data_IF_455526241607
#
_entry.id   IF_455526241607
#
_cell.length_a   1.000
_cell.length_b   1.000
_cell.length_c   1.000
_cell.angle_alpha   90.00
_cell.angle_beta   90.00
_cell.angle_gamma   90.00
#
_symmetry.space_group_name_H-M   'P 1'
#
loop_
_entity.id
_entity.type
_entity.pdbx_description
1 polymer ?
#
# COMPACT_ATOMS: atom_id res chain seq x y z
N UNK A 1 27.25 -1.19 1.57
CA UNK A 1 26.00 -0.71 0.18
C UNK A 1 26.49 0.08 -0.07
N UNK A 2 26.43 1.71 0.50
CA UNK A 2 25.96 2.93 -0.17
C UNK A 2 27.75 3.42 -0.76
N UNK A 3 28.42 3.15 -0.08
CA UNK A 3 29.99 3.27 -0.84
C UNK A 3 30.60 3.18 -1.87
N UNK A 4 30.00 1.52 -2.24
CA UNK A 4 30.00 0.65 -3.34
C UNK A 4 29.22 1.19 -4.12
N UNK A 5 28.08 1.58 -3.84
CA UNK A 5 26.77 2.31 -5.00
C UNK A 5 27.46 4.02 -5.37
N UNK A 6 27.67 4.42 -4.68
CA UNK A 6 28.24 5.48 -4.79
C UNK A 6 29.76 5.83 -5.94
N UNK A 7 30.69 4.48 -6.18
CA UNK A 7 31.49 4.03 -6.62
C UNK A 7 31.03 3.80 -8.14
N UNK A 8 30.71 3.05 -8.04
CA UNK A 8 29.87 2.33 -9.37
C UNK A 8 28.68 3.59 -10.71
N UNK A 9 28.26 4.67 -9.37
CA UNK A 9 27.50 5.63 -10.05
C UNK A 9 28.47 6.80 -10.24
N UNK A 10 29.17 7.18 -9.66
CA UNK A 10 30.16 8.10 -10.05
C UNK A 10 29.77 9.26 -9.20
N UNK A 11 29.18 9.32 -8.61
CA UNK A 11 28.39 10.63 -7.06
C UNK A 11 28.16 9.68 -6.17
N UNK A 12 28.26 11.08 -5.32
CA UNK A 12 27.54 10.53 -3.75
C UNK A 12 26.19 10.02 -3.55
N UNK A 13 25.81 9.04 -2.87
CA UNK A 13 24.62 7.87 -2.93
C UNK A 13 24.65 8.47 -1.29
N UNK A 14 23.13 9.01 -0.99
CA UNK A 14 22.47 9.46 0.41
C UNK A 14 21.66 7.68 0.49
N UNK A 15 21.67 6.78 0.99
CA UNK A 15 21.12 5.70 1.55
C UNK A 15 20.36 6.12 2.31
N UNK A 16 18.96 5.41 2.16
CA UNK A 16 17.94 5.31 2.80
C UNK A 16 17.17 3.75 3.47
N UNK A 17 17.54 2.82 4.18
CA UNK A 17 17.06 1.38 4.27
C UNK A 17 15.46 1.53 4.62
N UNK A 18 15.00 0.26 4.38
CA UNK A 18 13.58 0.59 4.38
C UNK A 18 13.08 -0.74 5.00
N UNK A 19 11.89 -0.92 5.46
CA UNK A 19 10.98 -2.44 4.83
C UNK A 19 9.69 -1.78 4.86
N UNK A 20 10.37 -1.51 3.42
CA UNK A 20 8.79 -1.04 3.08
C UNK A 20 8.16 -2.45 1.92
N UNK A 21 6.90 -2.18 2.43
CA UNK A 21 6.02 -3.72 1.34
C UNK A 21 5.62 -3.56 0.27
N UNK A 22 5.96 -2.39 -0.56
CA UNK A 22 5.16 -2.45 -1.68
C UNK A 22 6.61 -1.50 -2.57
N UNK A 23 7.70 -0.79 -2.26
CA UNK A 23 9.01 -0.54 -2.79
C UNK A 23 9.71 -0.96 -2.54
N UNK A 24 9.89 -1.70 -2.97
CA UNK A 24 11.47 -2.09 -2.84
C UNK A 24 13.01 -1.33 -3.32
N UNK A 25 12.75 -0.70 -3.75
CA UNK A 25 13.89 0.42 -4.64
C UNK A 25 13.23 1.32 -5.29
N UNK A 26 13.49 2.71 -4.41
CA UNK A 26 13.55 4.16 -5.23
C UNK A 26 14.33 5.07 -5.18
N UNK A 27 14.54 6.14 -5.92
CA UNK A 27 15.62 6.81 -6.08
C UNK A 27 14.82 8.54 -6.52
N UNK A 28 15.54 9.42 -5.67
CA UNK A 28 15.39 10.72 -6.44
C UNK A 28 16.66 11.18 -6.62
N UNK A 29 17.30 11.90 -8.16
CA UNK A 29 18.26 12.39 -8.56
C UNK A 29 18.13 14.16 -8.13
N UNK A 30 19.43 14.38 -7.35
CA UNK A 30 19.52 15.72 -7.41
C UNK A 30 20.61 16.14 -8.02
N UNK A 31 21.33 17.50 -8.43
CA UNK A 31 22.64 18.04 -9.09
C UNK A 31 23.69 17.30 -8.58
N UNK A 32 23.68 17.14 -7.34
CA UNK A 32 25.42 16.60 -6.35
C UNK A 32 25.13 15.48 -5.56
N UNK A 33 23.93 14.85 -5.78
CA UNK A 33 23.48 13.62 -4.66
C UNK A 33 22.09 12.98 -5.17
N UNK A 34 22.76 11.78 -5.27
CA UNK A 34 21.09 10.92 -5.61
C UNK A 34 21.22 10.07 -3.94
N UNK A 35 19.55 10.51 -3.95
CA UNK A 35 19.06 10.02 -2.35
C UNK A 35 17.92 8.71 -3.01
N UNK A 36 18.89 7.74 -2.42
CA UNK A 36 18.39 6.10 -3.01
C UNK A 36 17.83 5.65 -1.93
N UNK A 37 16.61 4.87 -1.74
CA UNK A 37 15.60 4.23 -0.76
C UNK A 37 15.76 2.52 -1.12
N UNK A 38 16.28 1.85 -0.88
CA UNK A 38 16.18 0.49 -0.51
C UNK A 38 15.31 -0.20 0.64
N UNK A 39 14.97 -1.42 0.31
CA UNK A 39 14.92 -2.52 1.49
C UNK A 39 15.72 -3.18 1.85
N UNK A 40 15.75 -3.30 3.15
CA UNK A 40 16.89 -4.30 4.08
C UNK A 40 17.26 -5.41 3.18
N UNK A 41 16.45 -5.95 2.46
CA UNK A 41 16.52 -7.43 1.96
C UNK A 41 18.25 -7.08 0.91
N UNK A 42 18.15 -5.92 0.32
CA UNK A 42 19.35 -5.52 -0.43
C UNK A 42 20.50 -5.86 0.24
N UNK A 43 20.98 -5.56 1.22
CA UNK A 43 21.60 -4.79 2.14
C UNK A 43 23.04 -6.10 2.02
N UNK A 44 22.29 -7.64 2.16
CA UNK A 44 22.99 -8.41 1.97
C UNK A 44 23.00 -9.05 0.16
N UNK A 45 22.78 -8.65 -0.50
CA UNK A 45 22.47 -9.05 -1.71
C UNK A 45 23.90 -9.12 -2.84
N UNK A 46 24.08 -10.36 -3.45
CA UNK A 46 25.06 -10.61 -4.18
C UNK A 46 25.61 -9.52 -5.10
N UNK A 47 27.18 -9.04 -5.44
CA UNK A 47 27.24 -8.02 -6.08
C UNK A 47 26.73 -8.09 -7.57
N UNK A 48 25.98 -9.02 -7.95
CA UNK A 48 25.40 -8.56 -9.78
C UNK A 48 24.15 -7.61 -9.48
N UNK A 49 23.68 -8.01 -8.23
CA UNK A 49 22.41 -7.38 -7.78
C UNK A 49 22.86 -5.97 -7.05
N UNK A 50 23.58 -5.68 -6.72
CA UNK A 50 24.26 -4.63 -5.75
C UNK A 50 24.64 -3.48 -7.49
N UNK A 51 25.04 -3.86 -8.35
CA UNK A 51 25.04 -3.63 -9.62
C UNK A 51 23.94 -3.19 -10.74
N UNK A 52 22.92 -3.63 -10.06
CA UNK A 52 21.51 -4.29 -10.81
C UNK A 52 21.29 -2.75 -10.37
N UNK A 53 21.18 -2.62 -9.28
CA UNK A 53 20.52 -1.28 -8.24
C UNK A 53 21.25 0.01 -8.96
N UNK A 54 22.72 -0.16 -8.92
CA UNK A 54 23.32 1.03 -9.24
C UNK A 54 22.60 1.28 -10.95
N UNK A 55 22.79 0.94 -11.86
CA UNK A 55 22.71 0.75 -13.11
C UNK A 55 20.96 1.46 -13.41
N UNK A 56 19.85 0.67 -12.34
CA UNK A 56 18.73 1.11 -12.57
C UNK A 56 18.53 2.53 -12.00
N UNK A 57 19.27 3.08 -10.89
CA UNK A 57 18.70 4.33 -10.51
C UNK A 57 20.12 4.98 -11.55
N UNK A 58 20.98 5.20 -11.54
CA UNK A 58 21.91 5.67 -12.84
C UNK A 58 21.35 5.96 -13.66
N UNK A 59 21.45 5.02 -14.63
CA UNK A 59 21.51 5.12 -16.22
C UNK A 59 20.14 4.21 -16.84
N UNK A 60 19.45 3.84 -16.04
CA UNK A 60 17.94 3.19 -16.70
C UNK A 60 18.14 2.23 -17.47
N UNK A 61 19.25 1.25 -17.90
CA UNK A 61 19.33 0.21 -18.39
C UNK A 61 18.21 -0.74 -18.02
N UNK A 62 17.98 -1.14 -19.42
CA UNK A 62 16.43 -2.37 -19.07
C UNK A 62 16.83 -3.17 -18.73
N UNK A 63 18.25 -3.91 -18.58
CA UNK A 63 18.47 -5.14 -18.29
C UNK A 63 18.66 -5.34 -16.60
N UNK A 64 18.48 -4.28 -16.19
CA UNK A 64 18.82 -4.10 -14.48
C UNK A 64 17.63 -4.02 -13.72
N UNK A 65 16.69 -3.84 -14.73
CA UNK A 65 15.11 -4.61 -13.90
C UNK A 65 14.93 -5.53 -13.76
N UNK A 66 15.45 -6.62 -14.43
CA UNK A 66 15.10 -7.84 -14.84
C UNK A 66 15.85 -8.82 -13.67
N UNK A 67 16.94 -8.14 -13.57
CA UNK A 67 17.83 -8.80 -12.39
C UNK A 67 17.11 -8.64 -10.80
N UNK A 68 16.72 -7.27 -11.12
CA UNK A 68 16.22 -6.82 -9.51
C UNK A 68 14.89 -7.82 -9.45
N UNK A 69 13.65 -7.81 -10.24
CA UNK A 69 12.72 -8.46 -9.99
C UNK A 69 13.08 -9.97 -10.01
N UNK A 70 13.86 -10.40 -10.23
CA UNK A 70 13.98 -11.84 -10.38
C UNK A 70 15.02 -12.18 -8.28
N UNK A 71 15.79 -11.24 -8.20
CA UNK A 71 16.14 -10.91 -7.04
C UNK A 71 14.61 -10.69 -5.51
N UNK A 72 14.03 -10.07 -6.15
CA UNK A 72 12.92 -9.54 -5.52
C UNK A 72 12.00 -10.98 -5.04
N UNK A 73 11.74 -11.52 -6.58
CA UNK A 73 10.76 -12.84 -6.81
C UNK A 73 11.40 -13.73 -5.67
N UNK A 74 12.79 -13.81 -5.51
CA UNK A 74 13.41 -15.07 -4.80
C UNK A 74 13.22 -14.65 -3.22
N UNK A 75 13.12 -13.36 -3.02
CA UNK A 75 12.87 -12.96 -1.79
C UNK A 75 11.35 -12.74 -0.91
N UNK A 76 10.47 -12.83 -1.94
CA UNK A 76 9.28 -12.77 -1.55
C UNK A 76 8.68 -13.66 -0.34
N UNK A 77 8.84 -15.04 -0.56
CA UNK A 77 8.72 -16.00 0.63
C UNK A 77 9.31 -15.70 1.85
N UNK A 78 10.21 -14.93 2.28
CA UNK A 78 11.15 -14.71 3.54
C UNK A 78 9.84 -13.15 3.79
N UNK A 79 9.70 -12.18 2.87
CA UNK A 79 8.85 -11.10 3.35
C UNK A 79 7.42 -11.34 3.69
N UNK A 80 7.06 -12.88 3.16
CA UNK A 80 5.81 -13.20 3.21
C UNK A 80 5.46 -13.91 4.58
N UNK A 81 6.98 -14.52 5.19
CA UNK A 81 6.74 -14.98 6.63
C UNK A 81 7.40 -13.80 7.62
N UNK A 82 7.91 -12.93 7.02
CA UNK A 82 7.86 -11.41 8.46
C UNK A 82 6.72 -11.05 8.70
N UNK A 83 5.83 -10.72 6.92
CA UNK A 83 4.18 -10.17 7.86
C UNK A 83 3.52 -10.80 8.66
N UNK A 84 3.20 -12.35 8.28
CA UNK A 84 2.60 -13.03 9.07
C UNK A 84 2.85 -13.18 10.87
N UNK A 85 4.30 -12.86 11.56
CA UNK A 85 4.63 -12.75 12.60
C UNK A 85 4.70 -11.11 12.89
N UNK A 86 4.51 -10.14 11.92
CA UNK A 86 4.67 -8.86 12.49
C UNK A 86 3.40 -8.19 12.42
N UNK A 87 2.11 -9.06 11.80
CA UNK A 87 0.95 -8.34 11.92
C UNK A 87 0.21 -9.25 13.20
N UNK A 88 0.65 -8.14 14.34
CA UNK A 88 -0.23 -7.71 15.35
C UNK A 88 -1.37 -7.81 15.32
N UNK A 89 -2.18 -8.56 16.11
CA UNK A 89 -3.69 -8.85 16.18
C UNK A 89 -4.46 -7.71 15.49
N UNK A 90 -5.04 -7.55 14.24
CA UNK A 90 -5.90 -6.88 12.97
C UNK A 90 -7.27 -6.77 14.65
N UNK A 91 -7.29 -5.87 15.16
CA UNK A 91 -8.28 -5.27 16.01
C UNK A 91 -9.50 -4.67 15.47
N UNK A 92 -10.85 -4.84 15.45
CA UNK A 92 -11.79 -4.10 14.58
C UNK A 92 -12.14 -3.15 15.69
N UNK A 93 -12.31 -3.09 17.03
CA UNK A 93 -12.75 -2.02 17.59
C UNK A 93 -12.34 -0.87 17.64
N UNK A 94 -12.78 -0.14 17.00
CA UNK A 94 -12.46 1.70 17.45
C UNK A 94 -13.15 2.26 18.60
N UNK A 95 -12.77 3.01 18.79
CA UNK A 95 -13.55 4.42 19.69
C UNK A 95 -14.67 4.78 18.97
N UNK A 96 -14.87 5.07 17.94
CA UNK A 96 -16.38 5.00 17.45
C UNK A 96 -17.33 4.50 16.92
N UNK A 97 -16.20 3.33 15.75
CA UNK A 97 -16.73 2.43 14.90
C UNK A 97 -16.36 0.80 15.03
N UNK A 98 -17.24 0.22 15.03
CA UNK A 98 -16.77 -1.35 15.20
C UNK A 98 -16.56 -2.10 13.57
N UNK A 99 -15.94 -1.61 13.32
CA UNK A 99 -15.31 -2.16 12.11
C UNK A 99 -15.78 -3.89 11.75
N UNK A 100 -15.53 -4.73 12.59
CA UNK A 100 -16.62 -6.19 12.27
C UNK A 100 -18.25 -5.92 11.94
N UNK A 101 -18.66 -5.48 12.88
CA UNK A 101 -20.06 -4.85 13.13
C UNK A 101 -20.40 -4.70 11.38
N UNK A 102 -19.38 -3.05 10.70
CA UNK A 102 -19.63 -2.72 9.42
C UNK A 102 -19.73 -3.61 8.01
N UNK A 103 -18.37 -4.12 8.48
CA UNK A 103 -18.23 -5.25 7.64
C UNK A 103 -19.49 -6.52 7.58
N UNK A 104 -19.37 -7.03 8.73
CA UNK A 104 -20.66 -8.12 8.96
C UNK A 104 -21.78 -7.93 7.88
N UNK A 105 -22.21 -6.30 7.73
CA UNK A 105 -23.64 -5.82 7.86
C UNK A 105 -23.25 -5.44 5.90
N UNK A 106 -22.30 -4.86 5.67
CA UNK A 106 -21.70 -4.55 4.14
C UNK A 106 -21.65 -6.26 3.40
N UNK A 107 -21.07 -6.72 4.23
CA UNK A 107 -20.74 -8.35 3.18
C UNK A 107 -22.27 -9.26 2.95
N UNK A 108 -22.52 -9.08 3.99
CA UNK A 108 -24.37 -9.99 3.84
C UNK A 108 -24.90 -9.10 2.69
N UNK A 109 -24.77 -7.59 3.07
CA UNK A 109 -26.16 -7.04 2.00
C UNK A 109 -25.95 -6.92 0.92
N UNK A 110 -24.48 -6.66 0.14
CA UNK A 110 -24.02 -6.49 -0.68
C UNK A 110 -22.81 -7.91 -1.54
N UNK A 111 -22.39 -8.47 -0.67
CA UNK A 111 -21.69 -10.04 -1.19
C UNK A 111 -22.23 -10.94 -0.70
N UNK A 112 -23.37 -11.12 -0.90
CA UNK A 112 -23.72 -12.34 0.07
C UNK A 112 -22.75 -13.37 1.04
N UNK A 113 -22.49 -12.31 1.72
CA UNK A 113 -21.69 -13.59 2.29
C UNK A 113 -20.28 -13.75 1.86
N UNK A 114 -20.13 -13.54 0.83
CA UNK A 114 -18.75 -14.34 0.31
C UNK A 114 -17.24 -13.81 0.53
N UNK A 115 -16.92 -12.56 1.18
CA UNK A 115 -16.10 -12.20 1.57
C UNK A 115 -15.66 -12.69 2.67
N UNK A 116 -14.14 -12.74 2.38
CA UNK A 116 -13.48 -13.89 3.35
C UNK A 116 -12.58 -13.41 4.27
N UNK A 117 -12.47 -12.17 4.24
CA UNK A 117 -10.97 -11.48 4.48
C UNK A 117 -11.52 -10.70 5.78
N UNK A 118 -10.51 -11.00 6.95
CA UNK A 118 -10.45 -10.05 8.01
C UNK A 118 -10.22 -8.63 8.00
N UNK A 119 -10.98 -8.10 9.11
CA UNK A 119 -10.88 -6.56 9.15
C UNK A 119 -10.99 -6.18 10.18
N UNK A 120 -9.27 -4.97 10.26
CA UNK A 120 -9.25 -3.77 11.40
C UNK A 120 -8.62 -2.50 11.46
N UNK A 121 -7.91 -1.58 12.39
CA UNK A 121 -7.50 -0.57 12.12
C UNK A 121 -6.36 -0.65 11.76
N UNK A 122 -5.74 0.22 10.86
CA UNK A 122 -4.25 0.31 10.54
C UNK A 122 -3.97 1.03 12.08
N UNK A 123 -2.55 0.74 12.04
CA UNK A 123 -1.67 1.84 12.84
C UNK A 123 -1.65 2.87 12.54
N UNK A 124 -1.60 4.30 13.22
CA UNK A 124 -1.51 5.51 13.73
C UNK A 124 -0.12 5.86 13.04
N UNK A 125 -0.13 6.39 12.08
CA UNK A 125 1.45 6.73 11.32
C UNK A 125 1.75 8.11 11.95
N UNK A 126 3.12 8.42 12.27
CA UNK A 126 3.46 9.36 12.86
C UNK A 126 3.19 10.93 11.93
N UNK A 127 3.06 11.67 12.58
CA UNK A 127 2.25 12.89 12.88
C UNK A 127 3.29 13.67 11.39
N UNK A 128 3.11 14.16 10.06
CA UNK A 128 3.95 14.31 8.90
C UNK A 128 3.13 15.22 8.29
N UNK A 129 3.47 16.26 7.19
CA UNK A 129 2.36 16.94 6.67
C UNK A 129 2.37 15.99 5.21
N UNK A 130 1.43 15.43 4.63
CA UNK A 130 0.90 14.98 3.65
C UNK A 130 0.13 15.53 2.70
N UNK A 131 0.61 14.68 1.67
CA UNK A 131 -0.39 15.17 0.10
C UNK A 131 -1.65 14.43 0.18
N UNK A 132 -1.36 13.08 0.49
CA UNK A 132 -2.33 11.96 0.19
C UNK A 132 -2.34 11.57 0.89
N UNK A 133 -3.70 10.70 1.39
CA UNK A 133 -3.85 9.80 2.61
C UNK A 133 -4.27 8.29 1.98
N UNK A 134 -4.14 7.14 2.19
CA UNK A 134 -4.98 6.31 1.75
C UNK A 134 -5.90 5.95 2.78
N UNK A 135 -7.19 5.71 3.07
CA UNK A 135 -8.04 5.63 3.76
C UNK A 135 -8.49 3.97 3.75
N UNK A 136 -8.25 3.19 3.09
CA UNK A 136 -8.42 1.70 3.58
C UNK A 136 -6.81 1.12 2.70
N UNK A 137 -6.98 -0.85 2.86
CA UNK A 137 -6.34 -1.12 1.92
C UNK A 137 -6.60 -2.47 2.01
N UNK A 138 -7.27 -3.50 1.26
CA UNK A 138 -6.21 -4.75 0.97
C UNK A 138 -5.38 -5.37 0.54
N UNK A 139 -5.11 -6.39 1.13
CA UNK A 139 -4.23 -7.13 1.25
C UNK A 139 -4.33 -8.51 0.46
N UNK A 140 -3.99 -8.67 -0.73
CA UNK A 140 -4.48 -10.15 -1.30
C UNK A 140 -3.42 -11.24 -0.53
N UNK A 141 -2.32 -10.84 -0.35
CA UNK A 141 -1.99 -12.12 0.62
C UNK A 141 -2.35 -12.91 1.88
N UNK A 142 -2.65 -11.83 2.11
CA UNK A 142 -3.21 -11.89 3.73
C UNK A 142 -4.73 -11.91 4.14
N UNK A 143 -5.11 -11.64 3.16
CA UNK A 143 -6.89 -11.27 2.85
C UNK A 143 -7.36 -10.56 4.30
N UNK A 144 -6.40 -9.35 4.57
CA UNK A 144 -6.55 -8.33 5.10
C UNK A 144 -6.97 -7.09 5.13
N UNK A 145 -8.02 -6.40 4.96
CA UNK A 145 -8.96 -5.00 5.31
C UNK A 145 -7.79 -4.21 6.85
N UNK A 146 -7.74 -3.30 6.10
CA UNK A 146 -7.04 -2.52 6.59
C UNK A 146 -7.19 -0.78 6.79
N UNK A 147 -8.47 -0.49 7.98
CA UNK A 147 -8.95 0.81 7.59
C UNK A 147 -8.32 2.07 8.41
N UNK A 148 -7.84 2.98 7.69
CA UNK A 148 -6.73 3.90 8.74
C UNK A 148 -7.59 4.88 9.82
N UNK A 149 -6.82 4.45 10.67
CA UNK A 149 -7.18 5.44 12.06
C UNK A 149 -7.80 6.65 12.31
N UNK A 150 -7.78 7.50 11.33
CA UNK A 150 -8.14 8.91 10.70
C UNK A 150 -9.80 8.81 10.82
N UNK A 151 -10.09 7.65 10.35
CA UNK A 151 -11.73 7.62 10.09
C UNK A 151 -12.29 7.26 11.84
N UNK A 152 -11.67 6.96 12.22
CA UNK A 152 -12.34 6.21 13.58
C UNK A 152 -12.66 7.97 15.27
N UNK A 153 -13.46 9.01 14.46
CA UNK A 153 -13.69 10.26 14.78
C UNK A 153 -15.63 9.96 14.87
N UNK A 154 -15.89 11.20 16.17
CA UNK A 154 -17.06 11.56 15.78
C UNK A 154 -17.59 12.15 14.19
N UNK A 155 -16.67 12.94 13.85
CA UNK A 155 -17.37 13.69 12.58
C UNK A 155 -17.07 13.28 11.69
N UNK A 156 -17.02 11.51 11.04
CA UNK A 156 -16.95 11.20 10.58
C UNK A 156 -18.16 10.40 10.13
N UNK A 157 -18.70 10.30 9.11
CA UNK A 157 -20.20 9.45 9.17
C UNK A 157 -20.08 8.05 9.20
N UNK A 158 -21.05 7.58 9.53
CA UNK A 158 -20.75 5.93 9.34
C UNK A 158 -20.95 5.08 7.82
N UNK A 159 -21.63 5.85 7.32
CA UNK A 159 -21.90 5.90 5.48
C UNK A 159 -20.59 5.80 4.61
N UNK A 160 -20.02 6.56 5.41
CA UNK A 160 -18.60 6.71 4.82
C UNK A 160 -17.42 5.71 4.78
N UNK A 161 -17.69 5.03 6.43
CA UNK A 161 -16.72 3.80 6.52
C UNK A 161 -17.21 2.87 5.75
N UNK A 162 -18.55 2.60 6.20
CA UNK A 162 -18.95 1.75 5.25
C UNK A 162 -18.90 1.78 3.50
N UNK A 163 -18.82 3.29 3.02
CA UNK A 163 -18.03 3.15 1.58
C UNK A 163 -16.75 2.66 1.85
N UNK A 164 -15.87 3.09 2.45
CA UNK A 164 -14.23 2.46 2.80
C UNK A 164 -14.31 1.18 2.56
N UNK A 165 -15.04 0.78 3.40
CA UNK A 165 -14.85 -1.16 3.98
C UNK A 165 -15.70 -2.02 2.49
N UNK A 166 -17.07 -1.33 1.68
CA UNK A 166 -17.37 -1.79 0.88
C UNK A 166 -16.11 -1.91 -0.52
N UNK A 167 -15.25 -0.69 -0.57
CA UNK A 167 -14.48 -0.69 -1.79
C UNK A 167 -13.28 -1.16 -1.67
N UNK A 168 -12.76 -1.73 -0.51
CA UNK A 168 -11.66 -2.10 0.19
C UNK A 168 -12.12 -4.03 0.05
N UNK A 169 -13.58 -4.40 0.09
CA UNK A 169 -13.84 -5.40 -0.56
C UNK A 169 -14.11 -5.74 -1.62
N UNK A 170 -14.49 -4.98 -2.21
CA UNK A 170 -14.37 -5.38 -3.86
C UNK A 170 -13.02 -5.72 -4.39
N UNK A 171 -11.71 -5.28 -3.84
CA UNK A 171 -10.35 -5.43 -4.11
C UNK A 171 -10.68 -7.02 -4.28
N UNK A 172 -11.50 -7.76 -3.62
CA UNK A 172 -11.15 -9.05 -3.16
C UNK A 172 -11.65 -10.06 -4.76
N UNK A 173 -12.82 -9.07 -5.16
CA UNK A 173 -13.80 -9.18 -6.22
C UNK A 173 -12.52 -9.09 -7.86
N UNK A 174 -11.71 -8.21 -7.55
CA UNK A 174 -11.05 -7.29 -8.80
C UNK A 174 -9.99 -7.59 -8.79
N UNK A 175 -9.15 -8.97 -8.56
CA UNK A 175 -7.55 -8.90 -8.41
C UNK A 175 -6.64 -8.39 -9.32
N UNK A 176 -5.68 -7.06 -9.14
CA UNK A 176 -5.10 -6.26 -9.29
C UNK A 176 -4.73 -6.93 -11.09
N UNK A 177 -5.01 -6.72 -12.09
CA UNK A 177 -4.82 -7.37 -13.36
C UNK A 177 -3.65 -6.33 -13.99
N UNK A 178 -2.43 -7.70 -14.03
CA UNK A 178 -1.42 -6.73 -15.29
C UNK A 178 -1.36 -7.25 -16.35
N UNK A 179 -1.50 -6.46 -17.31
CA UNK A 179 -1.38 -6.38 -18.61
C UNK A 179 -0.39 -5.56 -19.14
N UNK A 180 0.86 -5.91 -19.55
CA UNK A 180 1.75 -5.18 -19.90
C UNK A 180 2.24 -4.14 -19.01
N UNK A 181 2.60 -4.38 -17.70
CA UNK A 181 3.73 -3.95 -16.86
C UNK A 181 2.48 -2.73 -16.31
N UNK A 182 1.75 -2.15 -16.58
CA UNK A 182 0.70 -1.69 -15.52
C UNK A 182 -0.40 -2.33 -14.89
N UNK A 183 -0.27 -1.85 -13.53
CA UNK A 183 -1.48 -3.13 -12.60
C UNK A 183 -2.37 -1.97 -12.27
N UNK A 184 -3.61 -2.13 -13.14
CA UNK A 184 -4.93 -1.68 -13.07
C UNK A 184 -5.89 -1.60 -11.84
N UNK A 185 -5.82 -1.44 -10.79
CA UNK A 185 -6.55 -1.53 -9.43
C UNK A 185 -7.84 -1.46 -9.28
N UNK A 186 -8.22 -0.76 -10.51
CA UNK A 186 -9.84 -0.48 -10.52
C UNK A 186 -10.11 -0.38 -11.86
N UNK A 187 -10.54 -1.94 -12.37
CA UNK A 187 -10.77 -1.82 -13.89
C UNK A 187 -12.00 -1.00 -13.59
N UNK A 188 -12.76 -0.98 -15.22
CA UNK A 188 -13.99 -0.59 -15.32
C UNK A 188 -14.94 -1.54 -14.89
N UNK A 189 -15.07 -2.56 -14.46
CA UNK A 189 -16.31 -3.21 -14.07
C UNK A 189 -16.06 -3.00 -12.34
N UNK A 190 -14.94 -2.44 -11.89
CA UNK A 190 -14.83 -2.63 -10.54
C UNK A 190 -15.59 -0.98 -10.22
N UNK A 191 -15.34 -0.15 -10.94
CA UNK A 191 -16.22 1.30 -10.83
C UNK A 191 -17.04 1.15 -11.02
N UNK A 192 -17.95 0.40 -12.07
CA UNK A 192 -19.30 -0.07 -12.47
C UNK A 192 -19.84 -0.48 -10.87
N UNK A 193 -19.59 -1.19 -10.06
CA UNK A 193 -19.78 -2.33 -8.50
C UNK A 193 -19.72 -1.05 -7.65
N UNK A 194 -18.50 -0.31 -7.46
CA UNK A 194 -19.01 0.96 -7.09
C UNK A 194 -19.64 1.80 -6.72
N UNK A 195 -19.82 2.08 -7.69
CA UNK A 195 -21.13 3.04 -7.87
C UNK A 195 -22.47 2.79 -7.34
N UNK A 196 -22.89 1.25 -7.61
CA UNK A 196 -23.93 0.32 -6.65
C UNK A 196 -23.99 0.57 -5.39
N UNK A 197 -23.53 1.41 -4.62
CA UNK A 197 -23.15 1.70 -3.55
C UNK A 197 -24.35 2.62 -2.97
N UNK A 198 -25.04 2.48 -1.77
CA UNK A 198 -26.67 3.50 -1.97
C UNK A 198 -25.59 4.96 -1.62
N UNK A 199 -24.93 4.78 -1.13
CA UNK A 199 -24.17 6.67 -0.80
C UNK A 199 -23.39 6.63 -1.56
N UNK A 200 -23.01 5.88 -2.40
CA UNK A 200 -21.77 6.55 -3.05
C UNK A 200 -21.30 7.81 -3.50
N UNK A 201 -22.21 8.57 -3.90
CA UNK A 201 -22.42 10.02 -4.75
C UNK A 201 -21.94 11.16 -3.22
N UNK A 202 -22.76 10.63 -2.09
CA UNK A 202 -22.57 11.18 -0.85
C UNK A 202 -21.19 11.25 -0.20
N UNK A 203 -20.71 9.92 -0.22
CA UNK A 203 -19.09 9.52 0.29
C UNK A 203 -18.17 10.15 -0.63
N UNK A 204 -18.29 10.27 -1.95
CA UNK A 204 -17.45 11.00 -2.72
C UNK A 204 -17.51 12.80 -2.62
N UNK A 205 -18.74 13.23 -2.08
CA UNK A 205 -19.02 14.40 -1.51
C UNK A 205 -17.93 15.02 -0.61
N UNK A 206 -18.46 14.14 0.57
CA UNK A 206 -17.87 14.05 1.89
C UNK A 206 -16.34 13.84 1.93
N UNK A 207 -16.24 12.61 1.01
CA UNK A 207 -14.39 12.57 0.94
C UNK A 207 -13.77 14.25 0.67
N UNK A 208 -14.58 15.16 -0.77
CA UNK A 208 -13.84 16.35 -1.48
C UNK A 208 -14.08 16.89 0.22
N UNK A 209 -14.43 17.01 0.46
CA UNK A 209 -15.43 18.64 1.51
C UNK A 209 -14.24 18.27 2.63
N UNK A 210 -13.85 17.20 3.49
CA UNK A 210 -13.08 16.42 4.12
C UNK A 210 -11.76 16.27 3.97
N UNK A 211 -11.02 16.35 3.01
CA UNK A 211 -10.08 15.74 3.00
C UNK A 211 -8.76 16.38 3.33
N UNK A 212 -8.96 17.62 3.58
CA UNK A 212 -7.74 18.34 4.29
C UNK A 212 -7.60 18.48 5.78
N UNK A 213 -8.86 17.81 6.20
CA UNK A 213 -9.16 17.21 7.65
C UNK A 213 -8.35 16.12 8.30
N UNK A 214 -8.81 15.34 6.87
CA UNK A 214 -8.15 13.59 7.39
C UNK A 214 -6.28 13.63 6.91
N UNK A 215 -6.02 14.82 5.92
CA UNK A 215 -5.07 14.99 5.79
C UNK A 215 -3.63 15.37 7.33
N UNK A 216 -4.56 16.27 8.05
CA UNK A 216 -3.86 17.06 9.31
C UNK A 216 -3.68 15.32 10.57
N UNK A 217 -4.53 14.56 10.24
CA UNK A 217 -4.27 13.47 11.47
C UNK A 217 -3.04 13.11 11.77
#
# INVERSE_FOLDING_TARGET
MAWRLSAELGMPVRLSVTDNRSTMVSFRRGSAVLALRLHHMFLDAPEPVVRAVADYAGRGHRTAGAILDEYIRGQQPRIRQMRRESDADLNPRGRCFDLQALYDATNRDFFQGLIQARIGWGRMPPRRRRKSIRLGVYDHQTREIRIHPALDTPEVPSFFVEFIIFHEMLHQLFPSTGRGGRRVHHPRAFRERERTFPHYAAALRWERENLGVLLRG
#
